data_IF_951450602304
#
_entry.id   IF_951450602304
#
_cell.length_a   1.000
_cell.length_b   1.000
_cell.length_c   1.000
_cell.angle_alpha   90.00
_cell.angle_beta   90.00
_cell.angle_gamma   90.00
#
_symmetry.space_group_name_H-M   'P 1'
#
loop_
_entity.id
_entity.type
_entity.pdbx_description
1 polymer ?
#
# COMPACT_ATOMS: atom_id res chain seq x y z
N UNK A 1 3.29 3.94 -17.50
CA UNK A 1 2.10 2.26 -17.07
C UNK A 1 1.34 3.14 -16.16
N UNK A 2 -0.25 2.59 -16.25
CA UNK A 2 -1.38 3.08 -15.72
C UNK A 2 -0.86 2.28 -14.48
N UNK A 3 -1.18 2.61 -13.27
CA UNK A 3 -1.20 2.28 -11.56
C UNK A 3 -2.81 1.66 -11.55
N UNK A 4 -3.83 2.34 -12.06
CA UNK A 4 -5.12 1.93 -11.99
C UNK A 4 -5.34 0.53 -11.54
N UNK A 5 -4.92 -0.48 -12.61
CA UNK A 5 -4.83 -1.91 -12.42
C UNK A 5 -4.14 -2.85 -11.43
N UNK A 6 -3.16 -2.12 -10.69
CA UNK A 6 -2.62 -1.70 -9.56
C UNK A 6 -3.65 -1.30 -8.26
N UNK A 7 -4.39 -0.37 -8.19
CA UNK A 7 -5.23 -0.05 -7.42
C UNK A 7 -6.50 -0.90 -7.19
N UNK A 8 -6.75 -1.61 -6.18
CA UNK A 8 -7.86 -2.69 -5.99
C UNK A 8 -9.17 -1.44 -5.28
N UNK A 9 -9.04 -0.14 -5.85
CA UNK A 9 -9.97 0.82 -5.24
C UNK A 9 -10.59 0.91 -3.46
N UNK A 10 -9.79 -0.28 -2.57
CA UNK A 10 -10.04 -0.42 -1.82
C UNK A 10 -8.96 -1.07 -0.61
N UNK A 11 -7.57 -0.79 -0.96
CA UNK A 11 -6.80 -0.41 -0.30
C UNK A 11 -5.86 0.77 -0.24
N UNK A 12 -5.65 1.67 0.30
CA UNK A 12 -4.82 2.83 0.23
C UNK A 12 -3.52 2.49 0.71
N UNK A 13 -3.01 1.31 1.60
CA UNK A 13 -2.53 1.22 2.64
C UNK A 13 -0.43 1.36 1.79
N UNK A 14 -0.66 0.47 0.67
CA UNK A 14 0.84 0.98 0.07
C UNK A 14 1.13 2.26 -0.59
N UNK A 15 0.21 2.30 -0.84
CA UNK A 15 -0.06 4.34 -1.46
C UNK A 15 0.49 5.41 -0.47
N UNK A 16 -0.27 4.76 0.92
CA UNK A 16 0.08 5.99 1.97
C UNK A 16 1.91 5.43 2.52
N UNK A 17 1.76 4.08 2.82
CA UNK A 17 3.58 3.47 2.67
C UNK A 17 4.68 3.91 1.47
N UNK A 18 4.33 4.00 0.36
CA UNK A 18 5.27 4.73 -0.37
C UNK A 18 5.56 5.75 -0.86
N UNK A 19 4.48 6.75 -0.64
CA UNK A 19 3.82 8.07 -1.10
C UNK A 19 3.29 8.66 -0.54
N UNK A 20 2.93 8.30 0.81
CA UNK A 20 2.13 9.45 1.55
C UNK A 20 0.77 9.77 1.45
N UNK A 21 -0.03 9.51 -0.01
CA UNK A 21 -1.16 9.33 -0.16
C UNK A 21 -2.47 8.29 0.56
N UNK A 22 -3.43 9.08 1.11
CA UNK A 22 -4.45 8.95 1.64
C UNK A 22 -3.95 7.92 3.01
N UNK A 23 -2.52 8.14 3.57
CA UNK A 23 -2.04 7.35 4.44
C UNK A 23 -2.85 7.63 5.83
N UNK A 24 -4.34 6.97 5.71
CA UNK A 24 -5.06 6.90 6.92
C UNK A 24 -4.15 6.03 8.44
N UNK A 25 -3.07 4.86 7.51
CA UNK A 25 -2.49 4.15 8.96
C UNK A 25 -1.63 4.94 9.47
N UNK A 26 -1.02 6.18 9.28
CA UNK A 26 0.15 6.62 9.45
C UNK A 26 1.43 6.49 8.93
N UNK A 27 1.71 5.78 8.22
CA UNK A 27 3.21 5.53 7.54
C UNK A 27 4.39 6.58 7.94
N UNK A 28 5.54 6.04 7.87
CA UNK A 28 6.49 7.41 7.63
C UNK A 28 6.85 6.83 5.98
N UNK A 29 6.20 7.61 4.76
CA UNK A 29 6.55 7.39 3.42
C UNK A 29 7.81 7.54 2.74
N UNK A 30 8.06 6.34 1.84
CA UNK A 30 9.59 6.25 1.31
C UNK A 30 9.70 8.11 0.92
N UNK A 31 8.34 8.28 0.02
CA UNK A 31 8.65 9.09 -1.32
C UNK A 31 7.50 10.00 -1.32
N UNK A 32 7.58 10.90 -0.25
CA UNK A 32 6.38 12.03 -0.07
C UNK A 32 6.79 13.66 -1.02
N UNK A 33 5.97 14.33 -1.46
CA UNK A 33 6.09 15.31 -1.82
C UNK A 33 7.21 16.07 -2.22
N UNK A 34 8.05 14.94 -3.13
CA UNK A 34 9.43 15.28 -3.97
C UNK A 34 8.47 15.81 -5.33
N UNK A 35 7.24 16.21 -5.40
CA UNK A 35 7.56 16.70 -6.77
C UNK A 35 7.45 15.65 -8.63
N UNK A 36 7.66 16.52 -9.65
CA UNK A 36 8.61 15.57 -10.53
C UNK A 36 9.79 15.14 -10.46
N UNK A 37 10.48 14.70 -11.10
CA UNK A 37 11.82 14.48 -10.87
C UNK A 37 12.21 15.42 -12.22
N UNK A 38 13.42 16.11 -11.63
CA UNK A 38 14.18 17.32 -12.41
C UNK A 38 14.26 17.12 -13.84
N UNK A 39 15.17 16.00 -13.86
CA UNK A 39 16.00 15.39 -14.85
C UNK A 39 14.77 14.43 -16.00
N UNK A 40 13.06 14.71 -15.93
CA UNK A 40 12.50 14.20 -16.79
C UNK A 40 13.16 14.22 -18.13
N UNK A 41 12.46 13.65 -19.14
CA UNK A 41 12.47 13.81 -20.40
C UNK A 41 11.50 15.22 -21.20
N UNK A 42 11.80 15.96 -21.94
CA UNK A 42 10.93 17.04 -22.67
C UNK A 42 9.82 16.35 -22.82
N UNK A 43 9.52 15.10 -23.61
CA UNK A 43 8.46 14.85 -23.29
C UNK A 43 7.75 14.13 -22.60
N UNK A 44 8.13 13.56 -21.44
CA UNK A 44 7.24 13.32 -20.14
C UNK A 44 7.20 13.99 -19.32
N UNK A 45 7.77 15.05 -19.05
CA UNK A 45 7.20 16.48 -18.98
C UNK A 45 6.27 17.43 -19.42
N UNK A 46 6.53 17.35 -20.59
CA UNK A 46 5.19 17.86 -21.01
C UNK A 46 3.63 17.17 -21.32
N UNK A 47 4.08 15.63 -20.86
CA UNK A 47 2.25 14.91 -20.61
C UNK A 47 2.48 15.14 -19.33
N UNK A 48 3.10 15.02 -18.41
CA UNK A 48 2.30 15.38 -16.98
C UNK A 48 2.57 17.26 -16.02
N UNK A 49 3.61 18.04 -17.02
CA UNK A 49 2.80 19.53 -16.47
C UNK A 49 2.07 19.74 -16.42
N UNK A 50 0.77 19.98 -17.49
CA UNK A 50 -0.34 20.27 -18.18
C UNK A 50 -1.16 19.59 -16.50
N UNK A 51 -0.96 18.66 -16.13
CA UNK A 51 -2.16 18.16 -15.38
C UNK A 51 -1.61 18.59 -14.01
N UNK A 52 -0.40 18.98 -13.65
CA UNK A 52 0.12 19.55 -12.87
C UNK A 52 0.02 21.20 -12.15
N UNK A 53 -0.35 21.36 -13.27
CA UNK A 53 0.03 23.39 -13.17
C UNK A 53 -1.19 23.31 -12.88
N UNK A 54 -2.29 22.64 -13.93
CA UNK A 54 -3.82 23.07 -14.28
C UNK A 54 -4.71 22.70 -12.88
N UNK A 55 -3.97 22.30 -12.14
CA UNK A 55 -4.88 21.74 -10.53
C UNK A 55 -5.73 20.54 -10.49
N UNK A 56 -5.35 19.60 -11.69
CA UNK A 56 -6.09 18.82 -11.86
C UNK A 56 -5.33 17.44 -11.31
N UNK A 57 -4.25 17.72 -11.06
CA UNK A 57 -3.59 16.59 -10.23
C UNK A 57 -3.51 17.12 -8.75
N UNK A 58 -3.65 16.07 -7.64
CA UNK A 58 -3.58 16.53 -6.45
C UNK A 58 -1.67 16.21 -5.68
N UNK A 59 -0.95 15.98 -6.74
CA UNK A 59 0.40 15.66 -6.88
C UNK A 59 0.57 14.92 -7.54
N UNK A 60 2.36 15.14 -7.59
CA UNK A 60 3.32 14.09 -8.22
C UNK A 60 4.32 13.77 -7.31
N UNK A 61 4.95 12.49 -7.47
CA UNK A 61 6.13 12.14 -6.62
C UNK A 61 6.83 10.88 -7.71
N UNK A 62 7.82 10.54 -6.60
CA UNK A 62 8.72 9.22 -7.88
C UNK A 62 9.14 8.64 -6.29
N UNK A 63 9.89 7.35 -6.75
CA UNK A 63 10.42 6.28 -5.95
C UNK A 63 11.59 5.54 -6.56
N UNK A 64 12.47 4.96 -6.43
CA UNK A 64 14.09 4.97 -7.44
C UNK A 64 13.77 3.58 -7.09
N UNK A 65 14.38 2.69 -8.01
CA UNK A 65 14.44 1.07 -7.60
C UNK A 65 15.75 0.80 -6.36
N UNK A 66 16.61 1.72 -6.39
CA UNK A 66 17.52 1.46 -5.10
C UNK A 66 16.98 1.21 -3.51
N UNK A 67 15.58 2.76 -3.53
CA UNK A 67 14.95 2.71 -2.41
C UNK A 67 14.06 1.96 -2.22
N UNK A 68 13.02 1.38 -2.81
CA UNK A 68 12.48 -0.11 -3.35
C UNK A 68 13.40 -1.28 -2.35
N UNK A 69 14.21 -1.42 -3.11
CA UNK A 69 14.95 -2.67 -2.92
C UNK A 69 15.93 -2.68 -1.47
N UNK A 70 16.05 -1.28 -0.81
CA UNK A 70 16.44 -0.81 0.43
C UNK A 70 15.45 -0.81 1.83
N UNK A 71 14.03 -0.90 1.25
CA UNK A 71 13.11 -1.19 1.78
C UNK A 71 12.75 -2.13 3.19
N UNK A 72 13.07 -1.87 3.98
CA UNK A 72 12.87 -2.81 5.23
C UNK A 72 11.67 -3.64 5.00
N UNK A 73 11.08 -4.71 4.96
CA UNK A 73 9.83 -5.33 4.76
C UNK A 73 8.98 -5.39 5.76
N UNK A 74 9.88 -5.45 7.32
CA UNK A 74 9.47 -5.08 9.14
C UNK A 74 8.55 -4.10 8.97
N UNK A 75 9.38 -2.21 7.97
CA UNK A 75 8.36 -1.21 7.98
C UNK A 75 7.16 -1.45 8.18
N UNK A 76 6.63 -0.60 9.08
CA UNK A 76 5.15 -0.95 9.89
C UNK A 76 4.23 1.02 10.13
N UNK A 77 3.24 1.18 10.27
CA UNK A 77 2.57 2.37 10.88
C UNK A 77 3.05 2.48 12.42
N UNK A 78 2.87 3.88 12.71
CA UNK A 78 3.50 4.08 14.22
C UNK A 78 2.01 3.72 14.80
N UNK A 79 0.71 3.35 14.21
CA UNK A 79 -0.32 3.40 15.87
C UNK A 79 -0.93 2.01 15.19
N UNK A 80 -0.92 1.79 13.81
CA UNK A 80 -1.60 0.40 13.53
C UNK A 80 -0.86 -0.90 13.58
N UNK A 81 -1.14 -1.92 13.76
CA UNK A 81 -0.78 -3.16 13.57
C UNK A 81 -1.05 -4.10 12.43
N UNK A 82 -2.54 -3.76 12.14
CA UNK A 82 -2.63 -4.83 10.88
C UNK A 82 -4.32 -4.14 10.54
N UNK A 83 -5.07 -4.60 9.74
CA UNK A 83 -6.59 -4.32 9.23
C UNK A 83 -7.47 -5.30 9.46
N UNK A 84 -8.49 -5.09 10.27
CA UNK A 84 -9.51 -6.45 10.24
C UNK A 84 -10.45 -6.03 8.98
N UNK A 85 -10.74 -6.82 8.31
CA UNK A 85 -12.01 -6.78 7.49
C UNK A 85 -13.24 -7.77 7.50
N UNK A 86 -14.36 -7.70 7.73
CA UNK A 86 -15.43 -8.57 7.88
C UNK A 86 -17.00 -8.67 6.72
N UNK A 87 -17.29 -9.55 6.53
CA UNK A 87 -18.66 -9.59 5.91
C UNK A 87 -19.84 -10.76 5.95
N UNK A 88 -20.47 -10.79 5.89
CA UNK A 88 -21.53 -11.71 5.93
C UNK A 88 -21.16 -12.62 4.60
N UNK A 89 -20.88 -14.39 4.70
CA UNK A 89 -21.25 -14.74 3.17
C UNK A 89 -22.28 -14.59 2.54
N UNK A 90 -23.75 -14.35 3.17
CA UNK A 90 -24.72 -14.12 2.56
C UNK A 90 -24.89 -12.67 2.12
N UNK A 91 -24.34 -11.91 2.44
CA UNK A 91 -23.80 -10.45 1.80
C UNK A 91 -22.64 -9.89 1.63
N UNK A 92 -21.87 -10.64 0.69
CA UNK A 92 -20.29 -10.33 0.19
C UNK A 92 -20.56 -9.02 -0.04
N UNK A 93 -21.38 -8.55 -0.64
CA UNK A 93 -21.03 -6.72 -0.78
C UNK A 93 -21.01 -6.08 0.28
N UNK A 94 -21.72 -6.19 1.42
CA UNK A 94 -21.54 -5.24 2.61
C UNK A 94 -20.12 -5.40 3.10
N UNK A 95 -18.82 -4.92 3.39
CA UNK A 95 -18.25 -5.20 3.49
C UNK A 95 -17.23 -3.77 4.90
N UNK A 96 -17.23 -4.52 6.01
CA UNK A 96 -16.84 -3.48 7.11
C UNK A 96 -15.43 -3.90 7.18
N UNK A 97 -14.34 -3.00 7.60
CA UNK A 97 -13.40 -2.27 7.53
C UNK A 97 -12.62 -1.59 8.95
N UNK A 98 -11.77 -2.10 9.56
CA UNK A 98 -10.85 -0.85 10.57
C UNK A 98 -9.97 -1.44 10.64
N UNK A 99 -8.98 -0.32 10.90
CA UNK A 99 -7.59 -0.40 11.12
C UNK A 99 -7.56 -1.00 12.46
N UNK A 100 -6.37 -1.29 13.15
CA UNK A 100 -6.27 -2.34 14.37
C UNK A 100 -4.69 -2.49 14.82
N UNK A 101 -4.78 -1.83 16.22
CA UNK A 101 -3.41 -1.03 16.95
C UNK A 101 -3.08 -2.33 17.52
N UNK A 102 -2.32 -2.68 17.87
CA UNK A 102 -1.44 -4.38 19.10
C UNK A 102 -2.47 -4.84 19.65
N UNK A 103 -3.27 -4.18 20.35
CA UNK A 103 -4.40 -4.22 21.62
C UNK A 103 -5.55 -3.88 20.76
N UNK A 104 -6.57 -4.51 20.49
CA UNK A 104 -7.31 -4.68 19.72
C UNK A 104 -8.78 -4.16 20.56
N UNK A 105 -9.63 -3.04 20.25
CA UNK A 105 -10.38 -2.59 20.61
C UNK A 105 -11.86 -3.51 21.00
N UNK A 106 -12.26 -3.20 22.72
CA UNK A 106 -13.32 -4.72 22.81
C UNK A 106 -14.18 -4.99 22.35
N UNK A 107 -14.78 -3.89 21.58
CA UNK A 107 -15.86 -3.56 20.53
C UNK A 107 -15.56 -4.18 19.13
N UNK A 108 -14.77 -4.48 18.71
CA UNK A 108 -14.35 -4.86 17.88
C UNK A 108 -13.97 -6.61 18.10
N UNK A 109 -13.66 -6.97 18.93
CA UNK A 109 -13.24 -8.24 20.00
C UNK A 109 -15.06 -9.01 20.12
N UNK A 110 -15.71 -7.95 20.60
CA UNK A 110 -16.83 -8.53 20.79
C UNK A 110 -17.53 -9.12 19.43
N UNK A 111 -17.27 -8.10 18.37
CA UNK A 111 -17.97 -8.52 16.98
C UNK A 111 -17.32 -9.59 16.45
N UNK A 112 -16.17 -9.23 16.09
CA UNK A 112 -15.26 -10.93 15.56
C UNK A 112 -14.41 -11.67 15.92
N UNK A 113 -14.54 -11.76 17.19
CA UNK A 113 -13.76 -13.01 17.84
C UNK A 113 -12.32 -12.67 18.81
N UNK A 114 -11.81 -13.02 19.21
CA UNK A 114 -10.40 -12.09 19.59
C UNK A 114 -9.68 -12.38 18.90
N UNK A 115 -8.29 -11.84 18.74
CA UNK A 115 -7.19 -12.26 17.61
C UNK A 115 -6.93 -13.28 17.76
N UNK A 116 -7.28 -14.14 16.64
CA UNK A 116 -6.73 -15.63 16.38
C UNK A 116 -5.30 -15.83 16.74
N UNK A 117 -5.20 -16.87 16.90
CA UNK A 117 -3.58 -17.30 18.17
C UNK A 117 -2.99 -17.68 16.52
N UNK A 118 -3.55 -18.27 15.28
CA UNK A 118 -2.74 -18.21 14.26
C UNK A 118 -1.55 -17.03 13.42
N UNK A 119 -2.19 -15.39 14.11
CA UNK A 119 -1.37 -14.55 14.21
C UNK A 119 -0.19 -14.79 15.10
N UNK A 120 -0.07 -15.73 15.26
CA UNK A 120 1.41 -15.96 16.35
C UNK A 120 2.82 -16.09 15.09
N UNK A 121 3.51 -14.86 15.03
CA UNK A 121 4.82 -14.43 14.88
C UNK A 121 5.65 -14.82 13.38
N UNK A 122 4.16 -14.91 12.14
CA UNK A 122 4.43 -14.87 10.90
C UNK A 122 3.78 -14.78 9.78
N UNK A 123 2.66 -15.12 10.19
CA UNK A 123 1.81 -14.82 9.20
C UNK A 123 1.09 -13.61 8.96
N UNK A 124 1.22 -12.81 7.58
CA UNK A 124 0.59 -11.57 7.57
C UNK A 124 -0.74 -11.84 7.18
N UNK A 125 -1.22 -12.57 7.48
CA UNK A 125 -2.66 -12.71 7.50
C UNK A 125 -3.85 -13.83 7.79
N UNK A 126 -4.80 -14.00 8.57
CA UNK A 126 -5.39 -14.51 9.05
C UNK A 126 -7.02 -14.68 8.48
N UNK A 127 -7.51 -15.77 7.61
CA UNK A 127 -9.35 -15.67 8.01
C UNK A 127 -10.18 -16.77 8.59
N UNK A 128 -10.81 -16.40 9.67
CA UNK A 128 -11.64 -17.07 10.36
C UNK A 128 -13.22 -16.53 10.02
N UNK A 129 -13.65 -17.66 10.86
CA UNK A 129 -15.53 -17.08 11.07
C UNK A 129 -15.64 -16.49 12.55
N UNK A 130 -16.55 -15.45 12.38
CA UNK A 130 -17.01 -15.15 13.72
C UNK A 130 -18.72 -15.53 13.93
N UNK A 131 -19.11 -16.31 14.07
CA UNK A 131 -21.02 -16.74 13.94
C UNK A 131 -21.10 -16.52 12.35
N UNK A 132 -21.49 -16.02 12.24
CA UNK A 132 -22.19 -15.42 10.65
C UNK A 132 -21.55 -14.83 9.78
N UNK A 133 -19.89 -13.92 10.35
CA UNK A 133 -19.45 -13.03 9.63
C UNK A 133 -17.45 -14.01 9.57
N UNK A 134 -17.71 -13.84 7.81
CA UNK A 134 -16.33 -13.99 7.28
C UNK A 134 -15.37 -12.87 7.56
N UNK A 135 -14.43 -12.96 8.76
CA UNK A 135 -13.23 -12.11 8.84
C UNK A 135 -11.98 -12.30 8.31
N UNK A 136 -11.44 -11.59 8.15
CA UNK A 136 -9.59 -11.67 7.73
C UNK A 136 -8.99 -10.35 8.64
N UNK A 137 -7.48 -10.41 8.52
CA UNK A 137 -6.81 -9.87 9.10
C UNK A 137 -5.83 -9.74 8.15
N UNK A 138 -5.21 -8.58 8.01
CA UNK A 138 -4.48 -8.02 6.93
C UNK A 138 -3.21 -7.61 7.76
N UNK A 139 -1.76 -7.79 7.80
CA UNK A 139 -1.01 -6.99 8.65
C UNK A 139 -0.60 -5.38 7.73
N UNK A 140 -0.19 -4.74 8.28
CA UNK A 140 0.31 -3.25 7.63
C UNK A 140 1.67 -2.95 7.14
N UNK A 141 2.70 -4.42 7.62
CA UNK A 141 3.93 -4.15 7.36
C UNK A 141 4.34 -4.11 5.68
N UNK A 142 5.20 -3.04 5.65
CA UNK A 142 5.99 -3.14 3.99
C UNK A 142 5.81 -4.30 3.60
N UNK A 143 6.34 -5.86 3.91
CA UNK A 143 6.45 -6.90 3.39
C UNK A 143 5.03 -7.52 3.17
N UNK A 144 4.30 -7.19 4.36
CA UNK A 144 2.70 -7.72 3.72
C UNK A 144 1.96 -6.76 2.22
N UNK A 145 1.64 -5.42 2.46
CA UNK A 145 1.59 -4.51 2.17
C UNK A 145 1.66 -4.58 0.34
N UNK A 146 2.87 -4.59 -0.05
CA UNK A 146 4.18 -4.87 -1.18
C UNK A 146 4.26 -6.08 -1.42
N UNK A 147 4.28 -7.05 -0.98
CA UNK A 147 4.25 -8.49 -0.57
C UNK A 147 3.86 -9.35 -1.98
N UNK A 148 3.93 -10.62 -1.82
CA UNK A 148 3.74 -11.75 -2.76
C UNK A 148 2.44 -11.80 -2.79
N UNK A 149 1.10 -11.11 -1.77
CA UNK A 149 0.20 -11.12 -2.07
C UNK A 149 -0.60 -9.51 -2.75
N UNK A 150 0.05 -9.02 -2.99
CA UNK A 150 -0.22 -7.61 -3.50
C UNK A 150 -0.17 -7.91 -5.19
N UNK A 151 -0.44 -6.40 -6.06
CA UNK A 151 -0.08 -6.41 -7.38
C UNK A 151 1.61 -5.67 -7.42
N UNK A 152 2.27 -5.27 -6.25
CA UNK A 152 3.34 -4.86 -6.51
C UNK A 152 4.50 -5.13 -6.87
N UNK A 153 4.99 -6.96 -6.63
CA UNK A 153 5.74 -7.82 -7.07
C UNK A 153 6.21 -7.80 -8.77
N UNK A 154 4.89 -7.70 -9.59
CA UNK A 154 4.69 -7.19 -11.21
C UNK A 154 5.57 -6.23 -11.30
N UNK A 155 5.19 -4.95 -10.25
CA UNK A 155 6.08 -3.55 -10.95
C UNK A 155 7.68 -3.25 -10.75
N UNK A 156 7.70 -4.05 -9.27
CA UNK A 156 9.24 -3.86 -9.04
C UNK A 156 10.11 -4.86 -9.63
N UNK A 157 9.16 -5.93 -10.34
CA UNK A 157 9.84 -6.95 -11.13
C UNK A 157 10.22 -6.08 -12.50
N UNK A 158 9.43 -5.60 -13.07
CA UNK A 158 10.13 -4.51 -13.99
C UNK A 158 11.07 -3.23 -13.83
N UNK A 159 10.90 -2.74 -12.43
CA UNK A 159 11.53 -1.62 -12.10
C UNK A 159 12.99 -2.46 -11.95
N UNK A 160 13.36 -3.64 -11.01
CA UNK A 160 14.09 -4.43 -11.08
C UNK A 160 15.12 -4.75 -12.23
N UNK A 161 14.21 -5.20 -13.49
CA UNK A 161 14.77 -6.11 -14.50
C UNK A 161 15.22 -4.68 -15.65
N UNK A 162 15.14 -3.52 -15.53
CA UNK A 162 15.56 -2.34 -15.97
C UNK A 162 16.82 -1.51 -15.15
N UNK A 163 16.75 -2.44 -13.35
CA UNK A 163 17.80 -1.38 -12.55
C UNK A 163 19.14 -2.34 -13.06
N UNK A 164 18.62 -3.77 -13.45
CA UNK A 164 19.61 -4.72 -13.32
C UNK A 164 20.55 -3.98 -14.90
N UNK A 165 20.08 -3.29 -15.67
CA UNK A 165 20.36 -2.63 -17.00
C UNK A 165 21.40 -1.49 -16.76
N UNK A 166 20.42 -0.54 -16.59
CA UNK A 166 20.69 0.68 -16.36
C UNK A 166 21.75 1.61 -15.13
N UNK A 167 21.65 0.47 -13.81
CA UNK A 167 21.64 1.03 -12.54
C UNK A 167 20.06 1.40 -11.46
N UNK A 168 20.63 0.51 -10.21
CA UNK A 168 19.26 0.93 -9.52
C UNK A 168 19.36 2.24 -8.98
N UNK A 169 20.08 3.49 -9.27
CA UNK A 169 19.48 5.06 -9.19
C UNK A 169 18.69 5.36 -10.61
N UNK A 170 19.32 5.11 -11.38
CA UNK A 170 18.46 5.57 -12.55
C UNK A 170 17.08 5.07 -13.23
N UNK A 171 16.31 3.87 -12.74
CA UNK A 171 15.09 3.58 -12.60
C UNK A 171 14.85 4.09 -11.30
N UNK A 172 13.18 4.64 -12.05
CA UNK A 172 12.42 5.09 -11.19
C UNK A 172 10.94 5.30 -11.48
N UNK A 173 10.22 5.24 -10.09
CA UNK A 173 8.65 4.95 -10.62
C UNK A 173 8.24 6.36 -10.51
N UNK A 174 7.59 7.40 -11.28
CA UNK A 174 7.31 8.49 -11.20
C UNK A 174 5.07 8.37 -11.49
N UNK A 175 4.76 8.92 -10.23
CA UNK A 175 3.64 8.29 -9.87
C UNK A 175 2.54 10.64 -9.73
N UNK A 176 1.46 9.98 -10.20
CA UNK A 176 0.63 11.68 -10.36
C UNK A 176 -0.82 10.98 -9.71
N UNK A 177 -1.27 11.77 -9.20
CA UNK A 177 -3.11 11.48 -8.60
C UNK A 177 -3.82 12.56 -8.86
N UNK A 178 -4.56 12.09 -9.12
CA UNK A 178 -5.90 12.57 -9.71
C UNK A 178 -6.67 12.41 -9.53
#
# INVERSE_FOLDING_TARGET
>A
MDLWPLYDETDDASFGCLFGVRNYAGYRPVAADRGLPGDLSSALCERLQPWVAEGHLAGATWVSWAEIARLDPATAPDHYVGRVTWSSPARPSILHRQLVPAVWPAELVALVGPRPNELQDADDHAEWMSGELLCRYESLTAGSILGPRSHWPHVFAVMKALADRFGEDAVRLVVAFG
#
